data_IF_181819126513
#
_entry.id   IF_181819126513
#
_cell.length_a   1.000
_cell.length_b   1.000
_cell.length_c   1.000
_cell.angle_alpha   90.00
_cell.angle_beta   90.00
_cell.angle_gamma   90.00
#
_symmetry.space_group_name_H-M   'P 1'
#
loop_
_entity.id
_entity.type
_entity.pdbx_description
1 polymer ?
#
# COMPACT_ATOMS: atom_id res chain seq x y z
N UNK A 1 -0.15 -14.13 -10.12
CA UNK A 1 0.14 -12.94 -10.57
C UNK A 1 1.18 -12.28 -9.23
N UNK A 2 2.34 -11.98 -9.76
CA UNK A 2 4.02 -11.66 -9.45
C UNK A 2 3.68 -10.65 -8.02
N UNK A 3 2.25 -10.08 -7.97
CA UNK A 3 2.39 -9.02 -7.01
C UNK A 3 1.69 -9.75 -5.61
N UNK A 4 1.70 -11.58 -5.28
CA UNK A 4 0.84 -11.92 -4.41
C UNK A 4 2.29 -12.51 -3.54
N UNK A 5 3.37 -12.57 -4.28
CA UNK A 5 4.81 -13.01 -3.91
C UNK A 5 5.72 -11.90 -3.95
N UNK A 6 5.26 -10.30 -3.85
CA UNK A 6 6.07 -9.62 -3.51
C UNK A 6 6.02 -9.37 -2.55
N UNK A 7 7.30 -8.09 -2.12
CA UNK A 7 7.18 -7.39 -0.52
C UNK A 7 7.26 -5.76 -1.46
N UNK A 8 6.32 -5.26 -1.31
CA UNK A 8 5.97 -3.59 -1.94
C UNK A 8 7.04 -2.47 -0.82
N UNK A 9 7.59 -1.87 -1.36
CA UNK A 9 8.02 -0.90 -0.80
C UNK A 9 7.96 0.74 -1.21
N UNK A 10 6.67 1.56 -0.06
CA UNK A 10 6.61 2.41 -0.61
C UNK A 10 6.98 3.76 -0.48
N UNK A 11 7.04 4.71 -1.72
CA UNK A 11 7.69 6.30 -1.77
C UNK A 11 6.16 7.31 -1.80
N UNK A 12 6.51 8.21 -1.14
CA UNK A 12 5.75 9.28 -1.67
C UNK A 12 6.75 10.54 -2.35
N UNK A 13 6.90 10.30 -3.50
CA UNK A 13 7.67 10.91 -4.35
C UNK A 13 8.19 12.46 -3.76
N UNK A 14 7.35 13.42 -3.79
CA UNK A 14 7.24 14.87 -3.53
C UNK A 14 8.08 15.03 -2.00
N UNK A 15 7.94 14.13 -0.97
CA UNK A 15 8.94 14.49 -0.06
C UNK A 15 9.82 13.67 0.06
N UNK A 16 9.38 12.49 -0.02
CA UNK A 16 10.93 11.62 -0.04
C UNK A 16 11.56 12.58 -1.19
N UNK A 17 11.52 13.33 -2.21
CA UNK A 17 12.82 14.19 -3.14
C UNK A 17 13.07 15.45 -2.38
N UNK A 18 12.25 15.71 -1.22
CA UNK A 18 12.39 17.18 -0.92
C UNK A 18 12.00 17.95 -1.96
N UNK A 19 10.74 18.12 -2.91
CA UNK A 19 10.24 18.96 -3.34
C UNK A 19 9.58 20.08 -2.39
N UNK A 20 9.16 21.16 -3.06
CA UNK A 20 8.89 22.35 -2.17
C UNK A 20 6.79 21.96 -2.41
N UNK A 21 6.17 22.12 -1.73
CA UNK A 21 4.83 22.04 -1.52
C UNK A 21 3.97 22.08 -2.42
N UNK A 22 4.20 23.70 -3.01
CA UNK A 22 3.76 24.40 -3.90
C UNK A 22 4.32 24.32 -4.76
N UNK A 23 3.32 24.01 -6.30
CA UNK A 23 3.77 23.76 -7.59
C UNK A 23 4.65 25.23 -8.21
N UNK A 24 5.97 25.37 -7.94
CA UNK A 24 6.51 26.75 -8.30
C UNK A 24 6.96 26.64 -10.06
N UNK A 25 6.61 26.02 -10.47
CA UNK A 25 7.08 25.62 -11.71
C UNK A 25 7.90 25.34 -12.56
N UNK A 26 9.63 25.23 -11.45
CA UNK A 26 10.62 25.19 -11.72
C UNK A 26 11.29 23.53 -11.85
N UNK A 27 11.12 23.58 -12.91
CA UNK A 27 11.93 21.61 -13.39
C UNK A 27 13.14 21.51 -12.89
N UNK A 28 13.05 20.45 -11.98
CA UNK A 28 14.06 19.91 -11.24
C UNK A 28 14.34 17.86 -11.55
N UNK A 29 15.52 17.70 -11.44
CA UNK A 29 15.61 16.08 -11.71
C UNK A 29 15.56 15.28 -10.29
N UNK A 30 14.58 15.91 -9.31
CA UNK A 30 14.93 15.29 -7.87
C UNK A 30 14.89 13.74 -7.81
N UNK A 31 13.69 13.34 -8.99
CA UNK A 31 13.26 12.01 -8.87
C UNK A 31 14.21 10.80 -9.23
N UNK A 32 15.60 11.44 -9.63
CA UNK A 32 16.57 10.51 -10.00
C UNK A 32 17.17 9.95 -8.52
N UNK A 33 17.13 10.90 -7.81
CA UNK A 33 17.54 10.17 -6.02
C UNK A 33 16.94 8.88 -5.77
N UNK A 34 15.98 8.20 -6.46
CA UNK A 34 15.63 7.27 -6.39
C UNK A 34 16.68 6.19 -6.69
N UNK A 35 17.73 6.36 -7.70
CA UNK A 35 18.48 5.32 -8.20
C UNK A 35 19.48 5.33 -7.17
N UNK A 36 19.93 5.78 -5.99
CA UNK A 36 20.38 5.77 -4.79
C UNK A 36 20.09 4.84 -3.79
N UNK A 37 18.87 4.90 -4.24
CA UNK A 37 18.23 4.10 -2.62
C UNK A 37 17.81 2.53 -3.36
N UNK A 38 17.83 2.05 -4.68
CA UNK A 38 18.04 0.65 -5.36
C UNK A 38 18.57 -0.06 -4.58
N UNK A 39 19.46 -0.23 -3.65
CA UNK A 39 20.31 -1.42 -3.43
C UNK A 39 20.15 -1.12 -2.01
N UNK A 40 19.64 -0.21 -1.06
CA UNK A 40 19.33 -0.39 0.36
C UNK A 40 17.06 -1.23 -0.14
N UNK A 41 16.45 -1.21 -1.07
CA UNK A 41 14.96 -1.22 -1.15
C UNK A 41 15.71 -2.94 -1.65
N UNK A 42 16.30 -3.41 -2.49
CA UNK A 42 17.25 -4.82 -2.54
C UNK A 42 17.39 -5.19 -1.70
N UNK A 43 18.51 -4.85 -0.68
CA UNK A 43 18.98 -5.55 1.06
C UNK A 43 17.73 -5.71 1.72
N UNK A 44 16.73 -4.71 1.38
CA UNK A 44 15.62 -4.61 2.72
C UNK A 44 14.82 -6.25 2.10
N UNK A 45 14.60 -6.44 0.84
CA UNK A 45 14.16 -7.35 0.02
C UNK A 45 12.84 -7.59 -0.47
N UNK A 46 12.68 -6.27 -0.68
CA UNK A 46 11.27 -5.11 -1.69
C UNK A 46 11.90 -5.54 -2.85
N UNK A 47 11.14 -6.25 -3.40
CA UNK A 47 11.15 -6.60 -4.95
C UNK A 47 9.61 -5.95 -6.13
N UNK A 48 9.20 -4.91 -5.26
CA UNK A 48 8.10 -4.06 -6.08
C UNK A 48 8.08 -2.79 -5.30
N UNK A 49 7.97 -1.56 -6.15
CA UNK A 49 7.62 0.18 -5.16
C UNK A 49 6.22 0.36 -5.81
N UNK A 50 5.61 1.03 -4.76
CA UNK A 50 4.49 1.88 -5.12
C UNK A 50 4.35 3.12 -4.86
N UNK A 51 4.76 3.49 -5.78
CA UNK A 51 4.76 5.44 -6.02
C UNK A 51 3.54 6.19 -5.49
N UNK A 52 3.55 6.57 -4.68
CA UNK A 52 2.36 7.72 -4.38
C UNK A 52 2.40 8.51 -5.62
N UNK A 53 1.65 9.22 -5.70
CA UNK A 53 1.17 10.42 -7.37
C UNK A 53 2.84 11.11 -7.49
N UNK A 54 2.98 10.75 -9.15
CA UNK A 54 4.04 11.23 -9.47
C UNK A 54 4.07 12.11 -10.34
N UNK A 55 2.80 12.42 -10.97
CA UNK A 55 2.40 13.32 -12.09
C UNK A 55 1.92 14.88 -12.03
N UNK A 56 2.11 16.09 -12.72
CA UNK A 56 2.02 17.24 -12.47
C UNK A 56 0.76 17.45 -11.45
N UNK A 57 0.97 18.41 -10.64
CA UNK A 57 0.00 18.15 -9.14
C UNK A 57 -0.29 19.88 -8.89
N UNK A 58 -0.87 20.50 -7.96
CA UNK A 58 -0.93 21.92 -7.56
C UNK A 58 0.23 21.81 -6.63
N UNK A 59 -0.11 21.18 -5.97
CA UNK A 59 0.34 20.73 -3.98
C UNK A 59 0.69 19.14 -3.96
N UNK A 60 -0.05 18.46 -3.24
CA UNK A 60 0.68 17.63 -2.97
C UNK A 60 0.17 16.54 -3.29
N UNK A 61 0.52 16.05 -4.96
CA UNK A 61 0.36 14.97 -5.92
C UNK A 61 -1.45 14.47 -6.21
N UNK A 62 -1.99 14.89 -4.98
CA UNK A 62 -3.30 14.24 -5.34
C UNK A 62 -4.58 15.43 -6.41
N UNK A 63 -3.88 16.29 -6.16
CA UNK A 63 -4.46 17.76 -7.14
C UNK A 63 -3.51 17.52 -8.45
N UNK A 64 -3.84 16.75 -9.35
CA UNK A 64 -3.02 16.29 -10.69
C UNK A 64 -3.85 17.14 -11.71
N UNK A 65 -2.88 18.33 -12.26
CA UNK A 65 -2.88 19.20 -13.34
C UNK A 65 -3.07 18.19 -14.82
N UNK A 66 -1.83 17.29 -15.02
CA UNK A 66 -1.74 16.63 -16.22
C UNK A 66 -1.34 15.34 -16.04
N UNK A 67 -2.12 14.53 -16.23
CA UNK A 67 -1.47 12.44 -16.08
C UNK A 67 -0.52 12.10 -17.03
N UNK A 68 -0.17 13.02 -17.90
CA UNK A 68 0.89 12.72 -18.88
C UNK A 68 1.92 13.22 -18.76
N UNK A 69 1.88 14.01 -17.84
CA UNK A 69 3.76 14.80 -17.33
C UNK A 69 3.86 14.35 -16.02
N UNK A 70 5.42 14.34 -15.55
CA UNK A 70 5.71 13.86 -14.51
C UNK A 70 6.23 15.02 -13.73
N UNK A 71 5.72 15.98 -12.73
CA UNK A 71 5.76 16.60 -12.06
C UNK A 71 7.32 17.31 -12.04
N UNK A 72 7.10 18.63 -12.20
CA UNK A 72 8.09 19.46 -12.88
C UNK A 72 9.20 19.27 -11.86
N UNK A 73 8.97 19.20 -10.50
CA UNK A 73 9.62 19.64 -8.93
C UNK A 73 10.38 18.13 -8.66
N UNK A 74 10.00 17.16 -9.53
CA UNK A 74 10.45 15.79 -9.80
C UNK A 74 11.43 15.11 -10.97
N UNK A 75 11.04 16.10 -11.96
CA UNK A 75 11.75 15.85 -12.93
C UNK A 75 10.57 15.79 -14.12
N UNK A 76 11.35 15.03 -15.39
CA UNK A 76 10.87 14.96 -16.69
C UNK A 76 10.82 13.21 -16.76
N UNK A 77 9.59 13.22 -17.82
CA UNK A 77 8.82 11.51 -18.28
C UNK A 77 10.06 11.04 -18.79
N UNK A 78 11.66 11.56 -19.11
CA UNK A 78 12.61 10.48 -19.20
C UNK A 78 13.45 10.71 -18.21
N UNK A 79 13.42 11.06 -17.36
CA UNK A 79 14.15 10.80 -15.63
C UNK A 79 13.18 9.78 -15.12
N UNK A 80 11.72 10.00 -15.01
CA UNK A 80 11.09 8.92 -14.61
C UNK A 80 11.59 7.70 -14.66
N UNK A 81 11.26 7.30 -16.78
CA UNK A 81 11.65 6.48 -17.29
C UNK A 81 12.92 5.54 -16.90
N UNK A 82 13.66 6.50 -17.02
CA UNK A 82 15.37 5.84 -16.56
C UNK A 82 15.53 5.54 -14.97
N UNK A 83 14.64 6.05 -14.23
CA UNK A 83 14.16 5.33 -12.85
C UNK A 83 13.77 3.75 -13.21
N UNK A 84 12.59 4.58 -13.23
CA UNK A 84 11.85 2.73 -13.68
C UNK A 84 13.24 1.24 -14.45
N UNK A 85 13.20 1.82 -15.40
CA UNK A 85 14.75 1.06 -16.18
C UNK A 85 15.02 0.19 -15.13
N UNK A 86 16.49 1.24 -14.53
CA UNK A 86 17.05 1.11 -13.21
C UNK A 86 16.26 0.19 -12.24
N UNK A 87 14.95 0.22 -12.05
CA UNK A 87 14.54 -0.80 -10.76
C UNK A 87 14.12 -1.86 -11.45
N UNK A 88 13.83 -2.04 -12.76
CA UNK A 88 13.59 -3.28 -13.66
C UNK A 88 15.30 -4.13 -13.60
N UNK A 89 16.18 -3.58 -13.68
CA UNK A 89 17.52 -4.43 -14.52
C UNK A 89 17.19 -5.03 -12.97
N UNK A 90 17.07 -4.06 -11.64
CA UNK A 90 17.21 -5.00 -10.66
C UNK A 90 15.84 -5.76 -9.60
N UNK A 91 15.18 -6.45 -10.76
CA UNK A 91 14.01 -6.92 -10.78
C UNK A 91 13.19 -6.66 -9.91
N UNK A 92 12.90 -5.37 -9.74
CA UNK A 92 11.65 -4.39 -8.81
C UNK A 92 10.78 -4.22 -9.87
N UNK A 93 9.53 -4.47 -9.64
CA UNK A 93 8.02 -4.08 -9.96
C UNK A 93 7.89 -2.55 -9.54
N UNK A 94 7.18 -1.99 -10.54
CA UNK A 94 6.49 -0.32 -10.33
C UNK A 94 4.98 -0.26 -10.63
N UNK A 95 4.75 0.34 -9.66
CA UNK A 95 3.66 0.33 -9.52
C UNK A 95 2.99 1.53 -9.14
N UNK A 96 1.87 2.41 -10.07
CA UNK A 96 1.81 3.62 -9.97
C UNK A 96 0.40 4.12 -9.03
N UNK A 97 0.51 4.94 -8.63
CA UNK A 97 -1.37 5.79 -8.03
C UNK A 97 -1.93 6.60 -9.42
N UNK A 98 -2.65 5.95 -9.31
CA UNK A 98 -3.94 6.47 -10.26
C UNK A 98 -5.16 7.39 -9.79
N UNK A 99 -5.24 8.28 -9.69
CA UNK A 99 -6.22 9.74 -8.82
C UNK A 99 -6.75 10.07 -10.05
N UNK A 100 -8.12 9.00 -10.06
CA UNK A 100 -8.88 9.02 -11.28
C UNK A 100 -10.69 9.59 -10.96
N UNK A 101 -10.66 9.68 -9.69
CA UNK A 101 -12.00 9.94 -8.93
C UNK A 101 -11.61 11.76 -9.14
N UNK A 102 -10.65 12.87 -9.02
CA UNK A 102 -10.71 13.87 -9.13
C UNK A 102 -9.80 14.43 -9.55
N UNK A 103 -9.67 15.82 -9.98
CA UNK A 103 -8.42 16.21 -10.59
C UNK A 103 -8.12 17.56 -9.36
N UNK A 104 -7.18 18.26 -9.83
CA UNK A 104 -6.57 19.68 -9.11
C UNK A 104 -7.29 20.78 -10.26
N UNK A 105 -7.66 22.12 -9.27
CA UNK A 105 -8.13 22.66 -9.84
C UNK A 105 -7.17 23.80 -11.40
N UNK A 106 -6.10 23.68 -11.07
CA UNK A 106 -5.13 23.36 -12.09
C UNK A 106 -4.91 22.49 -13.04
N UNK A 107 -5.68 21.85 -13.37
CA UNK A 107 -6.21 21.07 -14.48
C UNK A 107 -6.99 21.43 -15.75
N UNK A 108 -6.02 21.62 -16.83
CA UNK A 108 -5.80 22.08 -17.83
C UNK A 108 -7.55 22.39 -18.08
N UNK A 109 -8.80 20.98 -18.46
CA UNK A 109 -10.18 21.20 -18.93
C UNK A 109 -10.63 21.95 -17.97
N UNK A 110 -10.49 21.96 -16.54
CA UNK A 110 -11.47 22.90 -15.39
C UNK A 110 -10.78 24.57 -15.51
N UNK A 111 -9.69 24.74 -15.87
CA UNK A 111 -8.94 25.99 -16.29
C UNK A 111 -9.80 26.28 -17.18
N UNK A 112 -10.10 25.65 -18.51
CA UNK A 112 -10.80 26.50 -19.81
C UNK A 112 -12.23 26.35 -19.15
N UNK A 113 -13.20 25.89 -18.11
CA UNK A 113 -14.14 25.86 -17.43
C UNK A 113 -14.47 27.08 -16.50
N UNK A 114 -13.40 27.70 -16.19
CA UNK A 114 -12.96 28.59 -15.33
C UNK A 114 -13.22 30.01 -16.14
N UNK A 115 -12.47 29.97 -17.37
CA UNK A 115 -12.24 30.54 -18.05
C UNK A 115 -13.15 31.17 -19.23
N UNK A 116 -14.29 29.93 -19.64
CA UNK A 116 -15.20 30.36 -20.75
C UNK A 116 -16.68 29.47 -20.20
N UNK A 117 -16.63 29.22 -19.08
CA UNK A 117 -18.47 29.12 -18.39
C UNK A 117 -18.68 27.92 -19.02
N UNK A 118 -20.17 28.55 -19.15
CA UNK A 118 -21.19 27.42 -19.64
C UNK A 118 -20.63 27.54 -21.40
N UNK A 119 -19.55 28.07 -22.32
CA UNK A 119 -19.46 27.89 -23.67
C UNK A 119 -17.85 27.02 -23.41
N UNK A 120 -17.45 26.25 -22.22
CA UNK A 120 -16.48 25.54 -21.78
C UNK A 120 -17.11 24.27 -22.73
N UNK A 121 -16.33 23.18 -23.79
CA UNK A 121 -16.74 22.15 -24.18
C UNK A 121 -16.38 21.20 -22.97
N UNK A 122 -15.69 21.26 -21.94
CA UNK A 122 -15.59 20.27 -21.13
C UNK A 122 -16.28 20.63 -19.72
N UNK A 123 -17.63 21.35 -19.28
CA UNK A 123 -18.35 21.47 -18.63
C UNK A 123 -18.52 20.30 -18.38
N UNK A 124 -19.04 18.86 -19.24
CA UNK A 124 -19.58 17.70 -18.97
C UNK A 124 -18.61 16.98 -18.20
N UNK A 125 -17.21 17.36 -18.12
CA UNK A 125 -16.31 16.44 -17.82
C UNK A 125 -16.12 15.91 -16.42
N UNK A 126 -17.01 17.37 -15.17
CA UNK A 126 -16.63 17.00 -14.06
C UNK A 126 -18.57 17.29 -13.36
N UNK A 127 -18.42 16.61 -12.47
CA UNK A 127 -19.57 16.45 -11.85
C UNK A 127 -20.58 17.50 -11.39
N UNK A 128 -21.75 17.78 -11.63
CA UNK A 128 -22.66 18.81 -10.83
C UNK A 128 -22.10 19.85 -10.95
N UNK A 129 -21.71 20.69 -11.82
CA UNK A 129 -21.03 21.87 -12.18
C UNK A 129 -22.37 23.07 -12.15
N UNK A 130 -22.46 24.29 -11.20
CA UNK A 130 -23.66 25.12 -11.14
C UNK A 130 -22.65 27.06 -11.31
N UNK A 131 -23.26 27.09 -12.50
CA UNK A 131 -22.80 28.45 -12.52
C UNK A 131 -23.38 30.08 -11.67
N UNK A 132 -24.47 29.35 -11.25
CA UNK A 132 -25.18 30.35 -10.30
C UNK A 132 -24.74 29.85 -9.23
N UNK A 133 -24.15 29.03 -8.39
CA UNK A 133 -23.35 28.60 -7.53
C UNK A 133 -22.35 29.27 -6.94
N UNK A 134 -21.23 29.11 -5.83
CA UNK A 134 -20.29 29.64 -5.80
C UNK A 134 -19.52 28.53 -4.70
N UNK A 135 -18.31 28.40 -4.48
CA UNK A 135 -17.23 27.52 -3.82
C UNK A 135 -16.59 28.53 -2.35
N UNK A 136 -15.87 27.82 -2.01
CA UNK A 136 -14.85 28.78 -1.18
C UNK A 136 -14.20 29.56 -2.02
N UNK A 137 -13.61 29.35 -3.14
CA UNK A 137 -12.64 30.15 -3.97
C UNK A 137 -13.65 31.52 -4.69
N UNK A 138 -14.69 31.75 -3.68
CA UNK A 138 -15.26 32.70 -4.64
C UNK A 138 -14.90 33.05 -5.88
N UNK A 139 -15.18 32.34 -6.91
CA UNK A 139 -15.36 32.82 -8.29
C UNK A 139 -16.32 32.67 -9.17
N UNK A 140 -17.55 32.52 -8.46
CA UNK A 140 -18.84 32.18 -9.27
C UNK A 140 -18.98 31.28 -9.69
N UNK A 141 -18.49 29.87 -9.27
CA UNK A 141 -18.63 28.61 -10.11
C UNK A 141 -18.72 27.80 -8.29
N UNK A 142 -19.89 26.76 -8.41
CA UNK A 142 -20.21 25.58 -7.52
C UNK A 142 -19.84 24.29 -8.14
N UNK A 143 -18.96 23.17 -7.95
CA UNK A 143 -18.71 22.11 -8.28
C UNK A 143 -18.85 21.22 -7.43
N UNK A 144 -19.26 19.55 -7.78
CA UNK A 144 -18.95 18.24 -6.50
C UNK A 144 -17.16 18.32 -6.45
N UNK A 145 -16.92 18.98 -5.29
CA UNK A 145 -15.13 18.33 -4.93
C UNK A 145 -15.31 17.23 -4.21
N UNK A 146 -14.52 16.19 -3.92
CA UNK A 146 -13.80 15.10 -2.97
C UNK A 146 -14.09 15.63 -1.97
N UNK A 147 -15.38 14.63 -1.57
CA UNK A 147 -15.84 14.85 0.30
C UNK A 147 -15.92 16.17 0.75
N UNK A 148 -16.34 16.84 -0.22
CA UNK A 148 -16.38 18.52 0.32
C UNK A 148 -15.06 19.44 -0.08
N UNK A 149 -14.17 18.88 -0.64
CA UNK A 149 -12.99 19.53 -0.88
C UNK A 149 -12.91 20.08 -2.08
N UNK A 150 -13.08 21.45 -2.51
CA UNK A 150 -12.92 22.51 -3.54
C UNK A 150 -11.38 22.06 -4.44
N UNK A 151 -10.97 22.06 -3.57
CA UNK A 151 -9.21 21.73 -4.84
C UNK A 151 -8.82 20.84 -4.99
N UNK A 152 -9.89 19.73 -4.73
CA UNK A 152 -10.46 18.11 -5.35
C UNK A 152 -11.45 18.11 -6.37
N UNK A 153 -11.49 18.92 -7.69
CA UNK A 153 -12.69 18.76 -8.30
C UNK A 153 -13.06 17.99 -9.09
N UNK A 154 -13.93 17.04 -8.38
CA UNK A 154 -14.70 15.56 -9.46
C UNK A 154 -15.06 14.91 -10.30
N UNK A 155 -14.44 14.09 -11.03
CA UNK A 155 -14.35 13.71 -12.52
C UNK A 155 -16.25 13.25 -12.96
N UNK A 156 -16.32 13.60 -14.19
CA UNK A 156 -17.85 12.81 -14.34
C UNK A 156 -17.39 11.25 -15.31
N UNK A 157 -17.00 10.22 -14.63
CA UNK A 157 -16.68 9.16 -15.06
C UNK A 157 -17.64 8.40 -15.85
N UNK A 158 -18.78 8.93 -16.07
CA UNK A 158 -19.65 8.46 -17.15
C UNK A 158 -19.81 9.23 -18.59
N UNK A 159 -18.94 10.03 -18.72
CA UNK A 159 -18.52 10.72 -19.54
C UNK A 159 -17.36 10.34 -20.38
N UNK A 160 -17.52 9.63 -21.66
CA UNK A 160 -16.78 9.17 -22.33
C UNK A 160 -15.45 9.83 -22.56
N UNK A 161 -15.30 10.86 -23.04
CA UNK A 161 -14.48 11.60 -23.52
C UNK A 161 -13.13 11.67 -21.60
N UNK A 162 -13.75 11.85 -20.61
CA UNK A 162 -12.93 11.97 -19.65
C UNK A 162 -12.46 9.83 -19.67
N UNK A 163 -13.28 9.31 -19.67
CA UNK A 163 -12.92 7.84 -19.35
C UNK A 163 -11.76 7.91 -20.49
N UNK A 164 -12.01 8.13 -21.89
CA UNK A 164 -10.70 7.61 -22.74
C UNK A 164 -9.58 8.59 -22.37
N UNK A 165 -9.45 9.63 -22.30
CA UNK A 165 -8.49 10.40 -21.59
C UNK A 165 -7.88 9.79 -20.22
N UNK A 166 -8.45 9.16 -19.72
CA UNK A 166 -7.60 8.60 -18.42
C UNK A 166 -6.95 7.31 -19.18
N UNK A 167 -7.88 6.56 -19.86
CA UNK A 167 -7.45 5.04 -20.44
C UNK A 167 -6.21 5.90 -21.60
N UNK A 168 -6.12 6.42 -22.22
CA UNK A 168 -5.13 7.26 -22.89
C UNK A 168 -3.36 7.67 -22.14
N UNK A 169 -3.69 8.24 -21.04
CA UNK A 169 -2.72 8.32 -20.23
C UNK A 169 -2.42 6.93 -19.66
N UNK A 170 -3.40 6.14 -19.05
CA UNK A 170 -2.89 5.10 -18.44
C UNK A 170 -1.65 4.04 -19.83
N UNK A 171 -2.30 4.27 -20.92
CA UNK A 171 -1.61 3.74 -22.16
C UNK A 171 -0.16 4.18 -22.33
N UNK A 172 -0.23 5.30 -22.13
CA UNK A 172 1.13 6.37 -22.25
C UNK A 172 2.07 5.97 -21.02
N UNK A 173 1.40 5.67 -19.99
CA UNK A 173 2.62 5.23 -18.84
C UNK A 173 2.79 3.61 -18.55
N UNK A 174 1.86 2.75 -19.59
CA UNK A 174 2.62 1.48 -19.95
C UNK A 174 3.74 1.32 -20.80
N UNK A 175 3.69 2.37 -22.03
CA UNK A 175 4.47 2.38 -23.09
C UNK A 175 5.66 2.97 -22.92
N UNK A 176 5.85 4.10 -22.13
CA UNK A 176 7.09 5.09 -21.81
C UNK A 176 7.66 5.01 -20.57
N UNK A 177 6.81 4.59 -19.68
CA UNK A 177 7.48 3.69 -18.39
C UNK A 177 7.53 2.65 -18.10
N UNK A 178 6.55 1.62 -18.89
CA UNK A 178 6.65 0.33 -18.97
C UNK A 178 6.20 -0.21 -17.18
N UNK A 179 5.23 0.79 -16.79
CA UNK A 179 5.01 0.36 -14.97
C UNK A 179 3.98 -1.12 -15.49
N UNK A 180 3.84 -1.49 -14.01
CA UNK A 180 3.57 -3.25 -14.15
C UNK A 180 2.37 -2.94 -13.10
N UNK A 181 1.66 -2.02 -12.50
CA UNK A 181 0.64 -1.97 -12.09
C UNK A 181 -0.04 -0.52 -11.46
N UNK A 182 -1.31 -0.39 -11.31
CA UNK A 182 -1.78 1.04 -10.67
C UNK A 182 -2.54 0.57 -9.26
N UNK A 183 -2.08 1.42 -8.35
CA UNK A 183 -3.17 1.55 -7.02
C UNK A 183 -4.02 2.92 -7.75
N UNK A 184 -5.23 2.39 -7.25
CA UNK A 184 -6.43 3.60 -7.36
C UNK A 184 -6.98 4.32 -6.06
N UNK A 185 -6.14 5.49 -6.22
CA UNK A 185 -6.91 6.70 -5.27
C UNK A 185 -8.44 6.46 -5.04
N UNK A 186 -8.89 6.20 -3.04
CA UNK A 186 -10.17 6.61 -3.07
C UNK A 186 -10.94 5.56 -4.01
N UNK A 187 -10.31 3.98 -4.23
CA UNK A 187 -11.25 2.90 -5.03
C UNK A 187 -13.16 3.00 -4.98
N UNK A 188 -13.20 3.15 -3.31
CA UNK A 188 -14.45 3.38 -3.18
C UNK A 188 -15.66 4.14 -3.40
N UNK A 189 -14.65 5.00 -4.05
CA UNK A 189 -15.77 6.31 -4.97
C UNK A 189 -15.02 5.78 -6.42
N UNK A 190 -15.17 5.14 -7.07
CA UNK A 190 -14.64 5.49 -8.55
C UNK A 190 -16.28 3.87 -8.67
N UNK A 191 -16.90 4.40 -9.84
CA UNK A 191 -17.98 3.66 -10.45
C UNK A 191 -17.73 1.88 -10.76
N UNK A 192 -18.21 1.07 -10.40
CA UNK A 192 -17.82 -0.04 -10.89
C UNK A 192 -18.07 -0.38 -12.56
N UNK A 193 -18.18 0.24 -13.29
CA UNK A 193 -18.81 0.08 -14.75
C UNK A 193 -16.82 0.64 -15.43
N UNK A 194 -16.55 1.97 -14.91
CA UNK A 194 -15.01 2.30 -14.66
C UNK A 194 -14.09 1.26 -14.34
N UNK A 195 -14.23 0.72 -13.23
CA UNK A 195 -13.54 -0.23 -12.44
C UNK A 195 -12.83 -1.92 -13.63
N UNK A 196 -14.32 -2.06 -14.26
CA UNK A 196 -14.22 -3.17 -15.13
C UNK A 196 -13.72 -2.97 -16.28
N UNK A 197 -14.35 -1.79 -16.93
CA UNK A 197 -13.31 -1.20 -18.23
C UNK A 197 -11.72 -1.04 -18.26
N UNK A 198 -11.30 -0.32 -17.40
CA UNK A 198 -9.83 0.07 -16.73
C UNK A 198 -8.99 -1.77 -16.59
N UNK A 199 -9.83 -2.30 -15.85
CA UNK A 199 -9.30 -3.87 -15.77
C UNK A 199 -9.21 -4.45 -17.64
N UNK A 200 -10.25 -5.08 -18.05
CA UNK A 200 -9.93 -5.40 -19.51
C UNK A 200 -9.43 -3.93 -20.07
N UNK A 201 -8.89 -2.94 -20.14
CA UNK A 201 -7.99 -2.45 -20.65
C UNK A 201 -6.85 -2.35 -20.31
N UNK A 202 -5.88 -2.24 -18.99
CA UNK A 202 -4.80 -2.69 -18.74
C UNK A 202 -4.52 -4.32 -18.96
N UNK A 203 -5.18 -5.27 -19.02
CA UNK A 203 -4.97 -6.55 -19.42
C UNK A 203 -5.03 -6.12 -20.96
N UNK A 204 -5.91 -6.22 -21.54
CA UNK A 204 -4.99 -5.71 -23.42
C UNK A 204 -3.86 -4.95 -23.49
N UNK A 205 -3.41 -4.11 -22.61
CA UNK A 205 -2.06 -3.98 -22.97
C UNK A 205 -1.17 -4.12 -22.13
N UNK A 206 -0.83 -4.95 -21.15
CA UNK A 206 0.18 -5.31 -20.47
C UNK A 206 -0.14 -6.54 -19.54
N UNK A 207 0.34 -7.93 -19.89
CA UNK A 207 -0.15 -9.27 -19.22
C UNK A 207 0.16 -9.49 -17.55
N UNK A 208 -0.43 -9.48 -17.17
CA UNK A 208 0.07 -9.56 -15.35
C UNK A 208 -0.54 -7.99 -15.38
N UNK A 209 -0.86 -7.41 -15.58
CA UNK A 209 -1.14 -5.84 -15.16
C UNK A 209 -1.68 -5.60 -13.49
N UNK A 210 -0.79 -5.51 -12.47
CA UNK A 210 -1.77 -5.23 -11.17
C UNK A 210 -3.02 -4.38 -11.07
N UNK A 211 -3.59 -4.90 -10.39
CA UNK A 211 -4.50 -3.17 -9.82
C UNK A 211 -4.99 -3.36 -8.02
N UNK A 212 -4.56 -2.94 -7.62
CA UNK A 212 -5.02 -2.08 -6.31
C UNK A 212 -5.86 -1.24 -5.49
N UNK A 213 -6.89 -1.33 -5.06
CA UNK A 213 -7.53 -0.41 -4.87
C UNK A 213 -7.48 0.52 -3.16
N UNK A 214 -7.69 1.54 -3.28
CA UNK A 214 -7.65 2.26 -1.93
C UNK A 214 -8.66 1.88 -1.15
N UNK A 215 -8.98 1.41 -0.25
CA UNK A 215 -10.40 1.20 0.65
C UNK A 215 -9.79 1.03 1.97
N UNK A 216 -10.48 2.71 2.77
CA UNK A 216 -10.50 2.88 4.20
C UNK A 216 -11.25 1.24 5.02
N UNK A 217 -12.72 1.33 4.90
CA UNK A 217 -13.28 0.83 5.19
C UNK A 217 -14.47 0.17 4.16
N UNK A 218 -15.32 -0.80 4.06
CA UNK A 218 -16.57 -1.17 3.84
C UNK A 218 -16.60 -2.57 3.10
N UNK A 219 -17.27 -2.90 2.18
CA UNK A 219 -17.29 -4.43 1.63
C UNK A 219 -16.33 -4.99 0.49
N UNK A 220 -15.21 -4.87 1.19
CA UNK A 220 -13.83 -5.45 0.89
C UNK A 220 -14.58 -6.72 -0.57
N UNK A 221 -15.27 -7.65 0.08
CA UNK A 221 -15.64 -8.82 -0.45
C UNK A 221 -15.99 -8.63 -2.29
N UNK A 222 -17.28 -7.37 -2.04
CA UNK A 222 -18.17 -6.95 -3.07
C UNK A 222 -16.20 -6.45 -3.62
N UNK A 223 -16.03 -5.45 -3.52
CA UNK A 223 -15.02 -5.04 -4.49
C UNK A 223 -14.02 -5.47 -5.35
N UNK A 224 -13.56 -6.42 -4.21
CA UNK A 224 -12.65 -7.53 -5.20
C UNK A 224 -13.62 -8.63 -6.15
N UNK A 225 -14.93 -8.98 -5.73
CA UNK A 225 -15.35 -10.04 -6.31
C UNK A 225 -16.13 -9.53 -7.50
N UNK A 226 -16.67 -7.76 -7.39
CA UNK A 226 -17.24 -7.33 -8.55
C UNK A 226 -16.95 -5.96 -9.49
N UNK A 227 -15.70 -5.49 -8.65
CA UNK A 227 -14.71 -4.71 -9.66
C UNK A 227 -13.58 -5.38 -10.34
N UNK A 228 -13.48 -6.11 -10.15
CA UNK A 228 -12.63 -6.83 -11.10
C UNK A 228 -10.97 -6.70 -10.54
N UNK A 229 -10.57 -5.71 -9.09
CA UNK A 229 -9.52 -5.71 -8.62
C UNK A 229 -9.18 -6.35 -7.98
N UNK A 230 -7.26 -6.93 -8.53
CA UNK A 230 -6.95 -7.96 -8.05
C UNK A 230 -6.31 -7.82 -5.71
N UNK A 231 -6.24 -6.33 -5.77
CA UNK A 231 -6.18 -6.60 -4.03
C UNK A 231 -6.78 -5.06 -3.75
N UNK A 232 -6.56 -5.19 -2.62
CA UNK A 232 -7.03 -3.81 -1.43
C UNK A 232 -6.22 -3.36 -0.47
N UNK A 233 -6.00 -1.85 -0.18
CA UNK A 233 -5.75 -1.57 0.60
C UNK A 233 -6.05 -2.52 2.23
N UNK A 234 -5.44 -3.06 3.45
CA UNK A 234 -5.88 -3.68 4.41
C UNK A 234 -5.93 -2.73 5.47
N UNK A 235 -6.50 -1.30 5.58
CA UNK A 235 -6.88 -0.81 6.72
C UNK A 235 -7.36 -1.01 7.85
N UNK A 236 -8.33 -2.39 7.52
CA UNK A 236 -8.85 -3.08 8.95
C UNK A 236 -7.72 -3.92 10.11
N UNK A 237 -7.00 -4.48 9.17
CA UNK A 237 -5.49 -5.11 10.03
C UNK A 237 -4.96 -4.14 10.30
N UNK A 238 -4.35 -2.88 9.55
CA UNK A 238 -3.89 -1.94 9.92
C UNK A 238 -4.25 -1.11 11.70
N UNK A 239 -5.31 -1.27 11.55
CA UNK A 239 -6.10 -1.08 13.10
C UNK A 239 -5.95 -2.03 13.83
N UNK A 240 -6.51 -2.98 13.71
CA UNK A 240 -6.34 -4.60 14.36
C UNK A 240 -5.07 -4.54 14.99
N UNK A 241 -4.15 -4.23 14.07
CA UNK A 241 -2.69 -4.51 14.34
C UNK A 241 -2.10 -3.31 15.70
N UNK A 242 -1.95 -2.07 15.76
CA UNK A 242 -1.63 -1.48 16.20
C UNK A 242 -2.70 -1.34 17.32
N UNK A 243 -3.69 -1.15 17.46
CA UNK A 243 -4.93 -1.78 18.80
C UNK A 243 -4.29 -3.10 19.81
N UNK A 244 -4.04 -3.98 19.18
CA UNK A 244 -3.90 -5.48 19.45
C UNK A 244 -2.17 -4.60 20.20
N UNK A 245 -1.74 -4.29 20.08
CA UNK A 245 0.03 -4.62 20.33
C UNK A 245 -0.25 -3.50 21.76
N UNK A 246 -1.07 -2.69 21.34
CA UNK A 246 -0.90 -1.42 22.32
C UNK A 246 -1.59 -1.32 23.90
N UNK A 247 -2.82 -2.32 23.51
CA UNK A 247 -3.82 -3.18 24.17
C UNK A 247 -3.17 -4.13 25.38
N UNK A 248 -2.13 -5.00 24.60
CA UNK A 248 -2.11 -6.31 24.88
C UNK A 248 -2.98 -7.38 25.18
N UNK A 249 -3.71 -7.15 23.53
CA UNK A 249 -4.71 -8.19 23.43
C UNK A 249 -5.07 -8.55 21.56
N UNK A 250 -3.97 -9.67 21.71
CA UNK A 250 -4.34 -10.62 20.39
C UNK A 250 -5.02 -10.81 19.81
N UNK A 251 -6.31 -10.91 21.12
CA UNK A 251 -7.73 -11.36 20.54
C UNK A 251 -8.09 -10.23 19.38
N UNK A 252 -7.73 -8.76 19.28
CA UNK A 252 -8.13 -7.60 18.36
C UNK A 252 -7.87 -7.89 16.61
N UNK A 253 -6.40 -8.27 16.97
CA UNK A 253 -6.14 -8.88 15.23
C UNK A 253 -6.67 -10.15 14.69
N UNK A 254 -6.42 -10.84 15.98
CA UNK A 254 -6.94 -12.29 15.26
C UNK A 254 -8.56 -12.14 15.20
N UNK A 255 -9.31 -11.68 15.67
CA UNK A 255 -10.22 -11.37 15.30
C UNK A 255 -10.89 -10.93 13.84
N UNK A 256 -9.62 -9.96 13.52
CA UNK A 256 -9.89 -9.14 12.09
C UNK A 256 -9.49 -10.25 11.31
N UNK A 257 -8.25 -10.81 11.16
CA UNK A 257 -8.15 -11.95 10.28
C UNK A 257 -8.77 -12.86 10.25
N UNK A 258 -9.58 -13.52 11.03
CA UNK A 258 -10.55 -14.20 11.20
C UNK A 258 -11.65 -14.03 10.09
N UNK A 259 -12.04 -12.60 10.28
CA UNK A 259 -13.17 -12.30 9.91
C UNK A 259 -13.04 -12.24 7.93
N UNK A 260 -11.56 -11.54 8.11
CA UNK A 260 -11.66 -11.41 6.51
C UNK A 260 -11.10 -12.72 5.73
N UNK A 261 -10.15 -13.97 6.78
CA UNK A 261 -9.32 -15.09 5.88
C UNK A 261 -9.73 -15.96 6.50
N UNK A 262 -10.41 -16.21 7.68
CA UNK A 262 -11.08 -17.61 8.05
C UNK A 262 -11.08 -18.75 6.84
N UNK A 263 -11.54 -19.70 7.39
CA UNK A 263 -12.25 -20.92 6.98
C UNK A 263 -13.54 -20.85 6.65
N UNK A 264 -14.24 -20.02 6.94
CA UNK A 264 -15.68 -20.51 6.95
C UNK A 264 -15.87 -19.06 5.47
N UNK A 265 -17.25 -19.96 5.05
CA UNK A 265 -17.88 -18.89 3.74
C UNK A 265 -18.06 -17.94 3.78
N UNK A 266 -18.72 -17.53 4.94
CA UNK A 266 -18.87 -15.91 5.05
C UNK A 266 -17.25 -14.83 5.29
N UNK A 267 -16.38 -15.58 5.11
CA UNK A 267 -14.72 -14.62 5.52
C UNK A 267 -15.15 -13.48 4.06
N UNK A 268 -14.72 -12.54 4.25
CA UNK A 268 -15.35 -11.37 3.25
C UNK A 268 -14.51 -11.29 2.26
N UNK A 269 -12.71 -11.54 2.51
CA UNK A 269 -11.50 -11.85 1.66
C UNK A 269 -10.83 -13.31 1.43
N UNK A 270 -11.46 -14.50 1.75
CA UNK A 270 -11.01 -15.39 1.72
C UNK A 270 -10.47 -15.91 0.33
N UNK A 271 -9.01 -16.26 0.41
CA UNK A 271 -7.75 -16.23 -0.80
C UNK A 271 -7.40 -14.91 -1.40
N UNK A 272 -8.32 -13.57 -0.70
CA UNK A 272 -7.58 -12.70 -1.38
C UNK A 272 -6.47 -12.45 -1.05
N UNK A 273 -5.54 -11.65 -2.07
CA UNK A 273 -3.97 -10.95 -1.28
C UNK A 273 -4.34 -9.90 -1.22
N UNK A 274 -4.68 -9.12 -0.20
CA UNK A 274 -4.74 -7.46 0.61
C UNK A 274 -3.15 -6.85 1.00
N UNK A 275 -3.32 -5.32 0.34
CA UNK A 275 -1.66 -5.10 0.26
C UNK A 275 -1.85 -4.62 1.83
N UNK A 276 -1.25 -5.14 2.51
CA UNK A 276 -1.04 -4.80 4.52
C UNK A 276 0.26 -4.07 4.85
N UNK A 277 -0.35 -3.10 5.62
CA UNK A 277 0.86 -2.24 5.71
C UNK A 277 1.12 -2.03 7.61
N UNK A 278 2.25 -1.35 8.04
CA UNK A 278 2.24 -0.76 9.52
C UNK A 278 1.89 0.58 9.87
N UNK A 279 2.38 1.45 8.47
CA UNK A 279 1.73 2.75 8.35
C UNK A 279 1.89 3.07 6.63
N UNK A 280 1.57 4.02 6.44
CA UNK A 280 1.92 5.10 4.79
C UNK A 280 1.65 6.47 5.13
N UNK A 281 1.44 6.97 3.82
CA UNK A 281 1.53 8.22 3.75
C UNK A 281 0.48 9.46 4.39
N UNK A 282 -0.55 8.61 4.44
CA UNK A 282 -1.68 8.92 5.55
C UNK A 282 -1.83 9.11 7.01
N UNK A 283 -1.46 7.86 7.47
CA UNK A 283 -1.59 8.10 8.69
C UNK A 283 -0.05 8.25 9.43
N UNK A 284 -0.27 8.20 11.20
CA UNK A 284 0.96 8.42 11.89
C UNK A 284 1.77 7.13 11.47
N UNK A 285 3.14 7.47 11.50
CA UNK A 285 4.16 6.46 11.95
C UNK A 285 3.85 5.51 12.47
N UNK A 286 3.72 4.23 12.42
CA UNK A 286 3.60 3.14 13.55
C UNK A 286 4.69 3.53 14.62
N UNK A 287 6.05 3.49 14.55
CA UNK A 287 7.22 3.96 15.53
C UNK A 287 6.46 4.90 16.44
N UNK A 288 5.36 6.05 16.32
CA UNK A 288 4.71 6.80 17.02
C UNK A 288 3.50 6.27 17.77
N UNK A 289 2.68 5.52 16.88
CA UNK A 289 1.45 4.89 17.36
C UNK A 289 1.75 3.78 18.36
N UNK A 290 2.68 3.02 18.38
CA UNK A 290 3.09 1.81 19.21
C UNK A 290 3.69 2.15 20.63
N UNK A 291 2.95 2.08 21.68
CA UNK A 291 3.45 2.25 22.72
C UNK A 291 4.92 1.74 23.88
N UNK A 292 4.91 0.24 23.34
CA UNK A 292 6.05 -0.28 23.77
C UNK A 292 6.93 -0.39 22.75
N UNK A 293 8.40 0.60 22.62
CA UNK A 293 9.28 0.12 21.46
C UNK A 293 9.32 -1.61 21.06
N UNK A 294 9.21 -2.18 22.15
CA UNK A 294 9.89 -3.82 22.04
C UNK A 294 8.67 -4.55 20.97
N UNK A 295 7.13 -3.96 21.10
CA UNK A 295 6.69 -4.32 20.33
C UNK A 295 6.48 -4.02 18.69
N UNK A 296 7.49 -2.98 18.36
CA UNK A 296 7.60 -2.69 16.83
C UNK A 296 7.88 -3.85 15.96
N UNK A 297 8.97 -4.51 16.21
CA UNK A 297 9.28 -6.17 15.57
C UNK A 297 8.42 -6.73 15.57
N UNK A 298 7.24 -6.83 15.98
CA UNK A 298 6.46 -7.77 16.46
C UNK A 298 4.96 -7.23 15.39
N UNK A 299 5.15 -6.22 14.87
CA UNK A 299 4.13 -5.18 14.39
C UNK A 299 4.18 -5.96 12.91
N UNK A 300 5.79 -5.54 12.71
CA UNK A 300 6.61 -6.39 11.01
C UNK A 300 5.79 -7.53 11.08
N UNK A 301 6.38 -8.46 11.99
CA UNK A 301 6.05 -9.77 12.15
C UNK A 301 4.66 -9.83 11.82
N UNK A 302 3.70 -9.76 12.22
CA UNK A 302 2.22 -9.62 12.05
C UNK A 302 1.97 -9.25 10.73
N UNK A 303 2.67 -8.30 10.02
CA UNK A 303 2.19 -8.09 8.73
C UNK A 303 2.78 -8.63 7.67
N UNK A 304 3.70 -9.32 8.08
CA UNK A 304 4.90 -10.46 7.03
C UNK A 304 4.25 -11.92 7.36
N UNK A 305 3.54 -12.37 8.45
CA UNK A 305 3.15 -13.23 8.51
C UNK A 305 1.27 -13.92 8.45
N UNK A 306 0.91 -12.42 8.33
CA UNK A 306 -0.74 -12.81 8.07
C UNK A 306 -0.76 -12.99 6.36
N UNK A 307 -2.01 -13.30 5.97
CA UNK A 307 -2.11 -13.38 4.75
C UNK A 307 -2.71 -11.64 4.20
N UNK A 308 -1.88 -12.23 2.65
CA UNK A 308 -1.72 -10.56 1.91
C UNK A 308 -0.25 -10.26 1.66
N UNK A 309 -0.16 -9.06 0.97
CA UNK A 309 0.95 -8.10 0.71
C UNK A 309 1.96 -7.69 1.30
N UNK A 310 2.42 -7.59 1.61
CA UNK A 310 3.34 -6.85 2.86
C UNK A 310 3.89 -5.81 2.33
N UNK A 311 3.29 -4.87 2.69
CA UNK A 311 4.49 -3.27 2.04
C UNK A 311 5.01 -2.68 3.15
N UNK A 312 5.86 -2.01 3.35
CA UNK A 312 6.77 -0.81 4.04
C UNK A 312 6.81 0.41 3.49
N UNK A 313 6.16 1.17 4.09
CA UNK A 313 6.34 2.70 3.93
C UNK A 313 7.83 3.30 4.26
N UNK A 314 9.04 3.93 3.27
CA UNK A 314 9.90 4.12 3.49
C UNK A 314 10.46 5.31 4.44
N UNK A 315 11.31 5.00 5.20
CA UNK A 315 11.94 5.31 6.53
C UNK A 315 10.96 4.40 7.42
N UNK A 316 10.11 4.34 7.63
CA UNK A 316 9.63 3.17 9.05
C UNK A 316 10.18 1.92 9.23
N UNK A 317 10.59 1.57 8.09
CA UNK A 317 11.97 0.18 8.65
C UNK A 317 13.23 0.16 9.52
N UNK A 318 13.33 1.52 9.77
CA UNK A 318 14.34 1.75 10.73
C UNK A 318 13.63 2.71 11.77
N UNK A 319 12.54 3.08 12.34
CA UNK A 319 11.59 3.50 13.20
C UNK A 319 11.70 4.75 13.04
N UNK A 320 11.23 5.63 11.81
CA UNK A 320 10.84 6.80 11.83
C UNK A 320 9.30 7.26 12.64
N UNK A 321 9.58 8.47 13.58
CA UNK A 321 8.42 8.72 13.93
C UNK A 321 7.98 9.91 13.16
N UNK A 322 6.35 10.33 13.22
CA UNK A 322 6.14 11.15 12.74
C UNK A 322 4.32 10.94 13.40
N UNK A 323 3.59 12.23 13.54
CA UNK A 323 2.31 12.16 13.77
C UNK A 323 1.23 12.86 13.12
N UNK A 324 -0.14 12.32 12.43
CA UNK A 324 -0.94 13.15 11.51
C UNK A 324 -1.36 14.19 11.75
N UNK A 325 -1.30 14.66 13.62
CA UNK A 325 -1.47 15.96 14.13
C UNK A 325 -0.37 16.87 14.03
N UNK A 326 0.56 16.68 13.29
CA UNK A 326 1.26 17.65 13.07
C UNK A 326 1.14 17.63 11.61
N UNK A 327 0.36 17.43 10.95
CA UNK A 327 0.09 17.52 8.92
C UNK A 327 0.95 16.58 7.99
N UNK A 328 0.59 16.45 6.98
CA UNK A 328 0.83 15.39 6.41
C UNK A 328 1.92 15.62 5.57
N UNK A 329 2.93 17.02 5.60
CA UNK A 329 4.35 16.87 5.49
C UNK A 329 5.17 16.45 6.87
N UNK A 330 4.45 16.49 7.77
CA UNK A 330 5.54 15.30 8.96
C UNK A 330 5.48 13.85 8.80
N UNK A 331 4.29 13.56 7.88
CA UNK A 331 4.86 12.18 7.46
C UNK A 331 5.41 11.95 6.31
N UNK A 332 5.33 12.75 5.82
CA UNK A 332 6.41 12.72 3.83
C UNK A 332 7.53 13.18 3.93
N UNK A 333 8.27 12.65 4.87
CA UNK A 333 9.72 13.68 5.13
C UNK A 333 10.49 13.08 3.89
N UNK A 334 11.71 14.21 3.97
CA UNK A 334 12.54 13.66 2.78
C UNK A 334 14.24 13.26 3.95
N UNK A 335 14.39 12.08 3.15
CA UNK A 335 15.78 11.42 4.05
C UNK A 335 16.87 11.97 2.68
N UNK A 336 18.01 12.30 3.03
CA UNK A 336 19.47 12.37 2.59
C UNK A 336 19.70 10.92 2.26
N UNK A 337 19.85 10.16 3.00
CA UNK A 337 19.82 8.49 2.67
C UNK A 337 19.49 7.54 3.63
N UNK A 338 19.08 6.39 2.83
CA UNK A 338 18.66 5.13 3.57
C UNK A 338 19.55 5.05 5.34
N UNK A 339 18.58 4.70 6.11
CA UNK A 339 19.58 3.93 7.58
C UNK A 339 19.16 2.35 7.79
N UNK A 340 20.45 1.88 7.91
CA UNK A 340 19.80 0.40 8.44
C UNK A 340 20.51 -0.16 10.01
N UNK A 341 19.79 0.01 10.60
CA UNK A 341 19.08 -1.03 12.10
C UNK A 341 18.97 -2.30 12.59
N UNK A 342 18.91 -2.65 13.51
CA UNK A 342 18.38 -4.03 13.94
C UNK A 342 17.03 -4.02 13.54
N UNK A 343 15.70 -3.13 13.35
CA UNK A 343 14.38 -3.20 12.52
C UNK A 343 14.51 -3.49 11.44
N UNK A 344 15.37 -2.82 10.50
CA UNK A 344 15.90 -3.00 9.60
C UNK A 344 16.23 -4.00 8.78
N UNK A 345 17.27 -5.02 9.74
CA UNK A 345 17.19 -6.16 9.43
C UNK A 345 16.64 -7.27 9.98
N UNK A 346 15.62 -7.02 10.84
CA UNK A 346 14.79 -7.54 11.00
C UNK A 346 13.36 -7.69 9.91
N UNK A 347 12.67 -7.05 9.54
CA UNK A 347 12.27 -6.81 8.74
C UNK A 347 12.69 -7.58 7.00
N UNK A 348 14.28 -6.70 6.99
CA UNK A 348 14.71 -7.87 5.35
C UNK A 348 15.10 -9.25 5.59
N UNK A 349 14.86 -10.07 7.36
CA UNK A 349 14.55 -11.64 7.46
C UNK A 349 13.56 -11.70 6.68
N UNK A 350 12.35 -10.97 7.45
CA UNK A 350 10.38 -11.39 7.77
C UNK A 350 10.48 -11.37 5.32
N UNK A 351 11.33 -10.48 5.10
CA UNK A 351 10.60 -10.59 4.05
C UNK A 351 11.34 -11.26 2.85
N UNK A 352 12.68 -12.17 3.32
CA UNK A 352 13.05 -12.65 2.67
C UNK A 352 12.35 -14.33 3.54
N UNK A 353 11.80 -14.70 4.15
CA UNK A 353 10.90 -15.86 4.49
C UNK A 353 9.37 -15.71 3.52
N UNK A 354 9.28 -14.36 3.43
CA UNK A 354 7.98 -14.12 2.51
C UNK A 354 7.75 -14.45 1.74
N UNK A 355 9.00 -14.27 0.53
CA UNK A 355 8.97 -14.43 -0.69
C UNK A 355 9.60 -15.83 -1.08
N UNK A 356 10.55 -17.23 -0.08
CA UNK A 356 10.44 -17.86 -0.02
C UNK A 356 9.62 -18.70 0.93
N UNK A 357 8.31 -18.28 1.18
CA UNK A 357 7.69 -19.82 1.46
C UNK A 357 6.24 -19.24 0.45
N UNK A 358 5.64 -19.98 -0.08
CA UNK A 358 4.41 -20.91 -0.72
C UNK A 358 2.85 -20.33 0.40
N UNK A 359 3.93 -21.15 1.90
CA UNK A 359 2.49 -20.92 2.84
C UNK A 359 2.24 -19.77 2.98
N UNK A 360 3.44 -18.53 3.33
CA UNK A 360 2.95 -17.48 3.36
C UNK A 360 2.38 -16.46 2.61
N UNK A 361 2.70 -17.26 1.02
CA UNK A 361 2.29 -16.11 0.20
C UNK A 361 0.52 -16.75 -0.18
N UNK A 362 0.82 -18.04 -0.02
CA UNK A 362 -0.89 -18.63 -1.03
C UNK A 362 -1.68 -19.42 0.52
N UNK A 363 -1.09 -19.93 1.38
CA UNK A 363 -1.36 -20.66 2.38
C UNK A 363 -3.12 -19.77 3.11
N UNK A 364 -3.73 -20.61 3.12
CA UNK A 364 -4.75 -20.67 4.24
C UNK A 364 -4.45 -20.14 5.58
N UNK A 365 -5.42 -19.45 6.27
CA UNK A 365 -5.07 -18.61 7.88
C UNK A 365 -5.96 -19.61 8.55
N UNK A 366 -5.52 -20.41 9.77
CA UNK A 366 -5.94 -20.81 10.88
C UNK A 366 -5.19 -20.35 11.95
N UNK A 367 -6.48 -19.65 13.40
CA UNK A 367 -5.56 -19.22 14.47
C UNK A 367 -5.59 -20.80 15.22
N UNK A 368 -4.23 -20.84 16.07
CA UNK A 368 -4.23 -22.22 16.43
C UNK A 368 -4.02 -21.73 18.06
N UNK A 369 -2.90 -20.94 18.82
CA UNK A 369 -2.91 -20.53 19.82
C UNK A 369 -3.72 -19.06 19.85
N UNK A 370 -4.22 -18.61 20.89
CA UNK A 370 -4.45 -17.20 21.44
C UNK A 370 -5.02 -17.03 23.07
N UNK A 371 -4.13 -16.02 23.10
CA UNK A 371 -4.43 -15.58 24.50
C UNK A 371 -4.11 -14.30 24.26
N UNK A 372 -4.23 -12.80 25.55
CA UNK A 372 -4.21 -11.50 25.30
C UNK A 372 -2.61 -11.46 25.03
N UNK A 373 -1.88 -12.05 25.14
CA UNK A 373 -0.42 -11.36 24.70
C UNK A 373 0.10 -12.58 23.25
N UNK A 374 -0.08 -13.95 23.38
CA UNK A 374 0.23 -14.51 22.69
C UNK A 374 -0.38 -15.30 21.31
N UNK A 375 -0.19 -15.18 20.26
CA UNK A 375 -0.72 -15.92 19.36
C UNK A 375 0.03 -16.54 18.68
N UNK A 376 -0.30 -18.03 18.16
CA UNK A 376 0.10 -18.76 17.12
C UNK A 376 -0.98 -19.07 16.01
N UNK A 377 -0.94 -18.55 14.68
CA UNK A 377 -1.63 -18.68 13.75
C UNK A 377 -1.15 -19.59 12.43
N UNK A 378 -1.40 -20.68 11.90
CA UNK A 378 -1.01 -21.87 10.46
C UNK A 378 -1.54 -20.72 9.61
N UNK A 379 -0.48 -20.97 8.54
CA UNK A 379 0.01 -20.73 7.56
C UNK A 379 -0.19 -21.77 6.36
N UNK A 380 -1.01 -22.35 5.64
CA UNK A 380 -1.11 -23.87 5.08
C UNK A 380 -1.45 -23.77 3.26
N UNK A 381 -0.28 -24.27 2.83
CA UNK A 381 -0.44 -24.52 1.30
C UNK A 381 -0.79 -25.64 1.37
N UNK A 382 -0.95 -26.26 0.06
CA UNK A 382 -0.90 -27.60 -0.95
C UNK A 382 0.80 -28.18 -0.52
N UNK A 383 1.78 -27.61 0.00
CA UNK A 383 2.95 -28.59 -0.49
C UNK A 383 3.73 -27.87 1.15
N UNK A 384 3.11 -26.86 2.13
CA UNK A 384 4.23 -26.11 3.08
C UNK A 384 2.72 -25.55 4.16
N UNK A 385 4.13 -25.82 5.08
CA UNK A 385 2.83 -25.56 6.50
C UNK A 385 3.85 -24.92 7.50
N UNK A 386 3.26 -23.39 7.45
CA UNK A 386 4.19 -22.93 8.94
C UNK A 386 3.19 -22.02 9.73
N UNK A 387 3.84 -22.04 11.13
CA UNK A 387 3.05 -21.88 11.99
C UNK A 387 4.10 -20.16 12.18
N UNK A 388 2.63 -18.74 12.55
CA UNK A 388 3.28 -17.86 12.63
C UNK A 388 3.34 -17.41 14.16
N UNK A 389 4.27 -17.38 14.92
CA UNK A 389 4.15 -17.67 16.55
C UNK A 389 4.53 -16.19 16.75
N UNK A 390 4.07 -15.52 17.78
CA UNK A 390 4.38 -14.16 18.30
C UNK A 390 4.12 -14.17 19.90
N UNK A 391 5.11 -13.49 20.76
CA UNK A 391 4.71 -13.41 21.56
C UNK A 391 5.22 -11.99 22.44
N UNK A 392 3.86 -10.89 23.03
CA UNK A 392 4.33 -9.83 23.17
C UNK A 392 4.46 -9.62 24.12
N UNK A 393 4.47 -10.20 25.13
CA UNK A 393 4.75 -10.36 26.63
C UNK A 393 6.41 -10.58 26.72
N UNK A 394 6.67 -9.35 28.15
CA UNK A 394 8.11 -9.21 28.64
C UNK A 394 7.99 -10.81 29.42
N UNK A 395 7.72 -12.06 29.77
CA UNK A 395 8.34 -12.73 29.77
C UNK A 395 7.89 -14.21 29.02
N UNK A 396 8.69 -14.86 28.76
CA UNK A 396 8.75 -16.07 28.03
C UNK A 396 7.42 -17.18 28.11
N UNK A 397 6.98 -17.58 27.18
CA UNK A 397 5.74 -18.46 26.89
C UNK A 397 6.04 -19.43 26.08
N UNK A 398 5.25 -21.02 26.59
CA UNK A 398 5.58 -21.87 25.84
C UNK A 398 4.09 -22.53 26.19
N UNK A 399 3.44 -22.69 24.84
CA UNK A 399 2.24 -23.12 23.94
C UNK A 399 2.77 -24.94 23.86
N UNK A 400 1.20 -25.43 24.31
CA UNK A 400 1.58 -26.91 24.30
C UNK A 400 -0.01 -27.30 23.38
N UNK A 401 0.19 -27.69 22.17
CA UNK A 401 -0.60 -28.44 21.30
C UNK A 401 -0.60 -29.15 20.70
N UNK A 402 -1.41 -29.61 19.92
CA UNK A 402 -0.86 -30.73 19.06
C UNK A 402 -0.24 -30.13 17.67
N UNK A 403 0.98 -30.29 17.55
CA UNK A 403 1.53 -29.08 16.46
C UNK A 403 1.21 -30.35 15.16
N UNK A 404 1.69 -31.70 15.65
CA UNK A 404 1.79 -32.76 14.53
C UNK A 404 3.18 -32.63 13.65
N UNK A 405 3.83 -32.24 14.00
CA UNK A 405 4.92 -32.76 13.54
C UNK A 405 6.30 -32.61 14.79
N UNK A 406 7.25 -33.03 15.06
CA UNK A 406 8.46 -32.61 15.60
C UNK A 406 9.45 -31.75 15.70
N UNK A 407 9.71 -30.91 14.53
CA UNK A 407 10.64 -30.65 14.20
C UNK A 407 10.23 -29.41 13.09
N UNK A 408 10.73 -27.89 12.93
CA UNK A 408 10.44 -27.39 12.37
C UNK A 408 11.86 -26.62 11.70
N UNK A 409 11.60 -25.84 10.60
CA UNK A 409 12.82 -24.91 10.48
C UNK A 409 12.22 -23.67 10.47
N UNK A 410 13.06 -22.32 11.65
CA UNK A 410 12.43 -21.08 11.82
C UNK A 410 12.85 -20.26 10.46
N UNK A 411 11.94 -19.74 9.68
CA UNK A 411 12.63 -19.22 8.45
C UNK A 411 12.86 -17.70 8.25
N UNK A 412 12.96 -17.43 9.42
CA UNK A 412 13.77 -15.28 10.34
C UNK A 412 15.21 -15.81 10.64
N UNK A 413 15.52 -16.87 10.78
CA UNK A 413 16.65 -17.38 11.61
C UNK A 413 17.61 -18.58 11.12
N UNK A 414 16.57 -19.25 10.58
CA UNK A 414 17.34 -20.53 9.68
C UNK A 414 17.42 -21.74 10.69
N UNK A 415 17.20 -21.28 11.80
CA UNK A 415 17.44 -22.44 13.15
C UNK A 415 16.81 -23.68 13.59
N UNK A 416 16.82 -24.64 13.45
CA UNK A 416 16.07 -25.96 13.80
C UNK A 416 15.39 -25.57 15.04
N UNK A 417 14.23 -26.11 15.12
CA UNK A 417 12.85 -25.79 16.17
C UNK A 417 12.63 -27.14 16.10
N UNK A 418 12.65 -27.56 17.58
CA UNK A 418 12.18 -29.02 18.11
C UNK A 418 10.73 -28.75 19.23
N UNK A 419 9.74 -29.61 19.01
CA UNK A 419 8.59 -29.00 20.09
C UNK A 419 8.78 -30.56 20.97
N UNK A 420 9.45 -31.09 20.84
CA UNK A 420 9.46 -31.92 22.30
C UNK A 420 9.14 -31.35 23.62
N UNK A 421 9.69 -29.68 23.51
CA UNK A 421 8.99 -29.21 25.06
C UNK A 421 8.05 -28.19 24.56
N UNK A 422 7.30 -28.44 23.60
CA UNK A 422 6.51 -27.26 23.73
C UNK A 422 6.71 -26.53 22.34
N UNK A 423 5.89 -25.13 22.21
CA UNK A 423 6.12 -24.11 21.66
C UNK A 423 6.88 -23.14 22.47
N UNK A 424 7.93 -23.02 22.69
CA UNK A 424 8.87 -22.24 23.22
C UNK A 424 9.26 -21.02 22.75
N UNK A 425 8.53 -19.26 23.29
CA UNK A 425 8.63 -18.36 22.51
C UNK A 425 9.17 -17.08 23.74
N UNK A 426 10.53 -16.90 23.56
CA UNK A 426 11.22 -15.81 24.47
C UNK A 426 10.32 -14.72 24.43
N UNK A 427 10.12 -13.76 25.42
CA UNK A 427 10.09 -12.73 25.67
C UNK A 427 10.30 -11.41 24.03
N UNK A 428 8.97 -10.69 23.88
CA UNK A 428 9.49 -10.06 23.04
C UNK A 428 9.53 -10.51 21.47
N UNK A 429 9.15 -11.72 20.98
CA UNK A 429 9.69 -12.53 20.21
C UNK A 429 8.71 -12.61 19.06
N UNK A 430 9.41 -13.12 17.97
CA UNK A 430 8.44 -13.89 16.55
C UNK A 430 9.58 -15.47 15.99
N UNK A 431 8.51 -15.99 15.74
CA UNK A 431 8.92 -16.91 15.13
C UNK A 431 7.97 -17.79 13.87
N UNK A 432 8.50 -17.81 12.63
CA UNK A 432 8.21 -18.62 11.52
C UNK A 432 8.20 -19.73 11.43
N UNK A 433 7.74 -20.50 11.63
CA UNK A 433 8.28 -21.86 12.03
C UNK A 433 7.72 -22.89 10.91
N UNK A 434 8.53 -23.28 10.04
CA UNK A 434 7.92 -23.79 8.60
C UNK A 434 7.99 -25.50 8.94
N UNK A 435 6.87 -26.53 9.43
CA UNK A 435 6.95 -27.49 9.80
C UNK A 435 7.79 -28.72 9.27
N UNK A 436 8.73 -29.67 9.29
CA UNK A 436 8.74 -30.90 8.51
C UNK A 436 7.31 -31.71 8.01
N UNK A 437 7.77 -32.42 7.15
CA UNK A 437 6.25 -32.97 6.19
C UNK A 437 6.57 -34.73 7.53
#
# INVERSE_FOLDING_TARGET
MWAYESVFYQIYPLGFCGAPFENDGVLSHRILKVNDWIPHIKKLGANAIYFSPVFESDTHGYNTRDFTKIDCRLGTNEDFAKVVNNLHKEGIKVVLDGVFNHVGRGFWAFQDVLKNRENSPYVNWFSRIAFDGNSNYNDGLWYEGWEGNYDLVKLNLFNEDVVNHIFSAVEGWIKEFDIDGIRLDVAYCLDKGFLNRLRGFCDSKKADFFLVGEVLHGEYGRMLNEMSIHSLTNYQCYKGIHSAFNSNNMFEIIHSLLRLFGPEEWCVARGAHLLSFADNHDVSRIASIIQNPAHLPLVYAMVFGMPGIPCVYYGSEWGTKADKSQGDPALRVNFDKPEWNELTDFISKLANAKKGSEALNYGGFRSVVLTNRQCIFERKSEHERVLVCINCDENDYTAHFDVGCGMAVDLITGENFDFGGGTHLPAYSAKFLKCER
#
